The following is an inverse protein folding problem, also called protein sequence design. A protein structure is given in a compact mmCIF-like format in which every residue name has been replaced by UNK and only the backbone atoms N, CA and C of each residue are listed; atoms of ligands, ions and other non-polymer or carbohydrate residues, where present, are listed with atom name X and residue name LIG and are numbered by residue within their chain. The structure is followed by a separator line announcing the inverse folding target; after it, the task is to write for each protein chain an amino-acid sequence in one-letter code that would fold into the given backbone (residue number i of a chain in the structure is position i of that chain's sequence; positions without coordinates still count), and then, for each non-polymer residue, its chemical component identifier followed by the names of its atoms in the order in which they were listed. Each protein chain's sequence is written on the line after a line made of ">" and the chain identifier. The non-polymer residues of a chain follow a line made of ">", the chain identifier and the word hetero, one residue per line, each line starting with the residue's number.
data_IF_643347384886
#
_entry.id   IF_643347384886
#
_cell.length_a   1.000
_cell.length_b   1.000
_cell.length_c   1.000
_cell.angle_alpha   90.00
_cell.angle_beta   90.00
_cell.angle_gamma   90.00
#
_symmetry.space_group_name_H-M   'P 1'
#
loop_
_entity.id
_entity.type
_entity.pdbx_description
1 polymer ?
#
# COMPACT_ATOMS: atom_id res chain seq x y z
N UNK A 1 -1.09 -24.32 -14.38
CA UNK A 1 -1.48 -24.89 -13.24
C UNK A 1 -1.93 -24.29 -12.32
N UNK A 2 -2.79 -23.73 -11.33
CA UNK A 2 -3.01 -23.27 -10.34
C UNK A 2 -2.72 -24.42 -9.25
N UNK A 3 -1.54 -23.56 -8.10
CA UNK A 3 -1.24 -24.26 -6.91
C UNK A 3 -1.70 -24.12 -5.89
N UNK A 4 -2.80 -25.08 -5.25
CA UNK A 4 -3.30 -24.64 -4.22
C UNK A 4 -3.07 -25.02 -2.79
N UNK A 5 -3.11 -24.17 -1.45
CA UNK A 5 -2.45 -24.36 -0.44
C UNK A 5 -3.75 -24.15 0.31
N UNK A 6 -4.08 -24.90 1.58
CA UNK A 6 -4.72 -25.15 2.65
C UNK A 6 -4.30 -25.15 4.06
N UNK A 7 -4.39 -23.84 4.24
CA UNK A 7 -3.49 -23.48 5.70
C UNK A 7 -3.74 -24.49 6.88
N UNK A 8 -5.21 -25.29 6.62
CA UNK A 8 -5.54 -26.20 7.75
C UNK A 8 -4.53 -27.82 7.85
N UNK A 9 -3.77 -27.74 6.23
CA UNK A 9 -3.14 -29.52 6.28
C UNK A 9 -2.11 -29.78 6.82
N UNK A 10 -1.41 -28.10 7.21
CA UNK A 10 0.58 -27.70 6.94
C UNK A 10 0.31 -27.57 8.56
N UNK A 11 -0.41 -28.29 9.75
CA UNK A 11 0.24 -28.31 11.03
C UNK A 11 1.40 -29.14 11.19
N UNK A 12 1.51 -30.30 10.55
CA UNK A 12 2.71 -30.96 10.80
C UNK A 12 3.79 -31.20 9.78
N UNK A 13 4.02 -29.63 9.03
CA UNK A 13 4.88 -29.48 7.82
C UNK A 13 5.46 -28.22 8.36
N UNK A 14 6.47 -28.17 7.67
CA UNK A 14 7.21 -26.57 7.74
C UNK A 14 6.19 -25.78 7.15
N UNK A 15 6.52 -24.44 7.99
CA UNK A 15 5.20 -23.71 7.69
C UNK A 15 5.87 -22.29 7.95
N UNK A 16 5.82 -21.43 7.00
CA UNK A 16 6.56 -20.03 7.42
C UNK A 16 5.08 -18.94 7.82
N UNK A 17 4.93 -18.90 8.83
CA UNK A 17 3.50 -17.89 9.53
C UNK A 17 4.40 -16.44 9.06
N UNK A 18 3.39 -15.55 9.24
CA UNK A 18 3.62 -14.20 8.41
C UNK A 18 2.71 -13.70 9.99
N UNK A 19 3.05 -13.02 10.75
CA UNK A 19 2.62 -12.51 12.49
C UNK A 19 2.92 -10.95 12.24
N UNK A 20 1.48 -10.51 12.70
CA UNK A 20 1.56 -9.50 12.83
C UNK A 20 1.62 -9.12 14.52
N UNK A 21 2.59 -8.22 14.65
CA UNK A 21 2.85 -7.44 15.77
C UNK A 21 2.14 -6.47 16.28
N UNK A 22 2.15 -5.86 17.48
CA UNK A 22 1.30 -4.48 18.29
C UNK A 22 2.38 -3.41 17.46
N UNK A 23 1.22 -2.23 17.13
CA UNK A 23 2.11 -1.07 16.39
C UNK A 23 2.58 0.05 17.60
N UNK A 24 1.39 -0.61 18.78
CA UNK A 24 1.58 0.40 20.46
C UNK A 24 0.93 0.24 21.69
N UNK A 25 0.30 -0.45 21.52
CA UNK A 25 -0.84 -1.41 21.88
C UNK A 25 -0.63 -2.93 22.58
N UNK A 26 -0.29 -3.28 23.40
CA UNK A 26 0.16 -4.95 23.60
C UNK A 26 -0.94 -5.63 23.61
N UNK A 27 -2.41 -5.27 24.29
CA UNK A 27 -3.55 -5.96 23.86
C UNK A 27 -4.70 -5.78 22.59
N UNK A 28 -4.04 -5.10 21.49
CA UNK A 28 -3.48 -5.59 19.87
C UNK A 28 -3.11 -6.76 19.45
N UNK A 29 -2.59 -7.41 20.80
CA UNK A 29 -2.00 -8.75 19.72
C UNK A 29 -2.80 -9.84 19.95
N UNK A 30 -3.26 -10.75 18.49
CA UNK A 30 -4.17 -11.85 18.90
C UNK A 30 -3.89 -13.16 19.57
N UNK A 31 -5.05 -13.82 19.79
CA UNK A 31 -4.84 -14.89 20.24
C UNK A 31 -3.75 -16.25 19.97
N UNK A 32 -4.46 -16.03 18.67
CA UNK A 32 -3.66 -16.68 17.31
C UNK A 32 -2.25 -16.37 17.29
N UNK A 33 -1.72 -15.02 16.94
CA UNK A 33 -0.67 -14.59 17.26
C UNK A 33 0.39 -15.20 18.08
N UNK A 34 -0.42 -15.42 19.65
CA UNK A 34 0.28 -15.52 20.61
C UNK A 34 0.41 -17.11 20.82
N UNK A 35 -0.40 -17.88 20.27
CA UNK A 35 -0.53 -19.61 20.26
C UNK A 35 0.67 -19.94 18.98
N UNK A 36 0.57 -18.98 17.98
CA UNK A 36 2.01 -19.56 16.76
C UNK A 36 3.03 -18.82 17.13
N UNK A 37 3.63 -18.23 18.02
CA UNK A 37 4.47 -17.59 18.37
C UNK A 37 5.21 -18.43 19.63
N UNK A 38 4.50 -19.25 20.22
CA UNK A 38 4.54 -20.37 21.45
C UNK A 38 5.12 -21.77 20.58
N UNK A 39 4.20 -22.03 19.40
CA UNK A 39 4.28 -23.40 19.13
C UNK A 39 5.48 -23.36 17.79
N UNK A 40 5.89 -22.54 17.06
CA UNK A 40 6.65 -22.34 16.03
C UNK A 40 8.24 -22.70 16.25
N UNK A 41 9.17 -23.89 15.86
CA UNK A 41 10.58 -23.76 15.99
C UNK A 41 11.20 -22.39 15.99
N UNK A 42 11.10 -21.35 15.83
CA UNK A 42 11.93 -20.40 15.57
C UNK A 42 11.11 -18.87 15.22
N UNK A 43 11.26 -18.11 15.90
CA UNK A 43 10.77 -16.86 15.22
C UNK A 43 11.81 -15.86 14.91
N UNK A 44 11.70 -15.28 12.98
CA UNK A 44 12.46 -14.49 12.85
C UNK A 44 12.27 -13.23 12.73
N UNK A 45 13.20 -12.21 13.15
CA UNK A 45 12.63 -11.11 13.88
C UNK A 45 13.60 -9.92 13.14
N UNK A 46 13.15 -8.87 12.72
CA UNK A 46 13.63 -7.50 12.41
C UNK A 46 14.69 -7.13 13.30
N UNK A 47 14.02 -6.44 14.40
CA UNK A 47 15.20 -6.44 15.53
C UNK A 47 14.55 -7.33 16.90
N UNK A 48 15.70 -8.63 17.34
CA UNK A 48 15.42 -9.54 18.24
C UNK A 48 15.56 -8.79 19.56
N UNK A 49 15.69 -7.67 19.78
CA UNK A 49 15.83 -6.86 20.96
C UNK A 49 14.18 -6.84 21.23
N UNK A 50 13.71 -6.32 20.57
CA UNK A 50 12.39 -5.56 20.70
C UNK A 50 11.43 -6.62 20.48
N UNK A 51 11.74 -7.51 19.52
CA UNK A 51 10.82 -9.11 19.77
C UNK A 51 10.85 -9.70 21.18
N UNK A 52 12.05 -9.49 21.43
CA UNK A 52 12.29 -10.40 23.15
C UNK A 52 11.59 -9.53 24.12
N UNK A 53 11.34 -8.15 24.18
CA UNK A 53 10.35 -7.46 24.99
C UNK A 53 9.06 -8.20 24.69
N UNK A 54 8.40 -7.83 23.84
CA UNK A 54 7.04 -8.90 23.27
C UNK A 54 6.92 -10.34 23.83
N UNK A 55 8.07 -11.17 23.50
CA UNK A 55 7.90 -12.50 23.60
C UNK A 55 7.93 -12.65 25.72
N UNK A 56 8.79 -11.67 26.02
CA UNK A 56 8.81 -12.05 27.37
C UNK A 56 7.50 -11.57 28.25
N UNK A 57 6.86 -10.32 27.76
CA UNK A 57 5.25 -10.43 28.12
C UNK A 57 4.15 -11.09 28.01
N UNK A 58 4.53 -11.96 26.38
CA UNK A 58 3.52 -13.01 26.48
C UNK A 58 3.69 -14.30 27.16
N UNK A 59 5.23 -13.93 27.54
CA UNK A 59 6.11 -15.94 28.04
C UNK A 59 5.90 -17.26 26.97
N UNK A 60 6.47 -16.06 25.89
CA UNK A 60 7.16 -16.49 24.53
C UNK A 60 8.44 -17.16 25.11
N UNK A 61 9.06 -18.45 24.87
CA UNK A 61 10.04 -18.51 24.65
C UNK A 61 10.55 -19.52 23.70
N UNK A 62 10.25 -19.18 22.58
CA UNK A 62 10.88 -19.77 21.44
C UNK A 62 12.07 -18.92 21.09
N UNK A 63 13.11 -19.83 19.98
CA UNK A 63 13.92 -19.21 19.77
C UNK A 63 13.96 -17.88 18.32
N UNK A 64 14.90 -16.96 18.87
CA UNK A 64 14.92 -15.90 18.03
C UNK A 64 16.14 -16.04 16.96
N UNK A 65 15.16 -15.90 15.83
CA UNK A 65 16.43 -15.27 14.47
C UNK A 65 17.03 -13.83 13.81
N UNK A 66 17.83 -13.54 14.00
CA UNK A 66 17.91 -12.00 13.11
C UNK A 66 17.52 -12.13 11.71
N UNK A 67 16.40 -11.42 10.82
CA UNK A 67 16.37 -11.23 9.76
C UNK A 67 15.78 -9.60 9.38
N UNK A 68 16.57 -8.75 8.73
CA UNK A 68 16.44 -7.55 8.28
C UNK A 68 16.79 -6.93 7.13
N UNK A 69 17.06 -5.81 7.05
CA UNK A 69 17.40 -5.63 5.69
C UNK A 69 18.42 -5.86 4.99
N UNK A 70 19.31 -5.85 6.37
CA UNK A 70 21.21 -5.83 5.91
C UNK A 70 21.62 -7.34 5.60
N UNK A 71 21.01 -8.22 6.11
CA UNK A 71 21.15 -9.47 6.48
C UNK A 71 19.73 -10.30 5.31
N UNK A 72 19.22 -9.75 4.31
CA UNK A 72 18.15 -10.49 3.53
C UNK A 72 18.90 -11.48 2.56
N UNK A 73 19.86 -11.64 2.20
CA UNK A 73 20.25 -12.23 1.35
C UNK A 73 20.60 -14.01 2.61
N UNK A 74 21.61 -13.72 3.24
CA UNK A 74 22.40 -14.76 3.93
C UNK A 74 21.33 -15.20 5.64
N UNK A 75 20.26 -14.19 5.76
CA UNK A 75 19.51 -14.34 6.56
C UNK A 75 18.30 -15.27 6.01
N UNK A 76 17.79 -14.57 4.59
CA UNK A 76 16.76 -15.58 3.94
C UNK A 76 17.30 -16.91 3.18
N UNK A 77 18.40 -17.23 3.25
CA UNK A 77 19.06 -18.60 2.47
C UNK A 77 18.93 -19.28 3.32
N UNK A 78 18.92 -19.01 5.57
CA UNK A 78 19.19 -19.77 6.48
C UNK A 78 17.50 -19.69 6.82
N UNK A 79 16.90 -19.12 6.52
CA UNK A 79 15.38 -19.65 6.85
C UNK A 79 14.87 -20.02 5.87
N UNK A 80 15.00 -20.39 4.50
CA UNK A 80 14.85 -21.69 3.69
C UNK A 80 15.20 -22.99 3.82
N UNK A 81 16.94 -23.38 4.56
CA UNK A 81 17.39 -24.25 4.93
C UNK A 81 16.60 -24.84 6.13
N UNK A 82 16.10 -23.97 7.26
CA UNK A 82 15.50 -24.59 8.23
C UNK A 82 13.42 -25.07 7.88
N UNK A 83 13.01 -24.23 6.54
CA UNK A 83 12.10 -24.86 6.16
C UNK A 83 11.83 -26.16 5.56
N UNK A 84 13.26 -26.32 4.62
CA UNK A 84 13.90 -27.40 3.91
C UNK A 84 13.91 -29.02 5.23
N UNK A 85 14.60 -28.25 6.31
CA UNK A 85 14.88 -29.23 7.46
C UNK A 85 13.44 -29.73 8.31
N UNK A 86 12.19 -29.13 8.06
CA UNK A 86 11.04 -29.27 8.33
C UNK A 86 10.81 -28.58 9.47
N UNK A 87 11.56 -27.37 9.64
CA UNK A 87 11.00 -26.88 10.66
C UNK A 87 10.11 -25.35 10.75
N UNK A 88 9.38 -25.15 11.27
CA UNK A 88 8.19 -24.05 11.49
C UNK A 88 8.63 -23.21 11.56
N UNK A 89 8.51 -21.21 11.07
CA UNK A 89 8.88 -20.37 11.35
C UNK A 89 7.86 -19.05 11.30
N UNK A 90 8.02 -18.53 12.50
CA UNK A 90 7.08 -17.24 12.03
C UNK A 90 8.18 -15.77 11.91
N UNK A 91 7.58 -15.10 10.94
CA UNK A 91 8.15 -14.26 10.28
C UNK A 91 7.17 -12.86 11.33
N UNK A 92 8.07 -11.85 11.84
CA UNK A 92 7.36 -10.92 12.53
C UNK A 92 8.52 -9.32 12.13
N UNK A 93 7.32 -8.62 12.06
CA UNK A 93 8.60 -6.91 11.87
C UNK A 93 8.44 -6.30 13.74
N UNK A 94 8.91 -5.03 13.82
CA UNK A 94 9.19 -4.60 14.87
C UNK A 94 7.99 -4.34 15.53
N UNK A 95 6.58 -3.90 14.33
CA UNK A 95 5.54 -3.25 14.43
C UNK A 95 4.47 -3.66 13.27
N UNK A 96 3.24 -4.43 13.45
CA UNK A 96 2.05 -4.57 13.01
C UNK A 96 2.49 -5.53 11.88
N UNK A 97 2.10 -5.65 10.15
CA UNK A 97 2.33 -6.95 9.45
C UNK A 97 3.68 -6.80 9.13
N UNK A 98 4.29 -8.15 8.81
CA UNK A 98 5.64 -8.28 8.25
C UNK A 98 5.29 -8.16 6.72
N UNK A 99 6.43 -7.35 5.93
CA UNK A 99 6.29 -7.56 4.67
C UNK A 99 5.95 -6.24 4.01
N UNK A 100 5.57 -5.24 4.88
CA UNK A 100 4.28 -3.84 4.62
C UNK A 100 5.22 -2.66 5.28
N UNK A 101 6.00 -2.38 4.41
CA UNK A 101 6.81 -1.21 4.04
C UNK A 101 8.20 -1.71 5.81
N UNK A 102 8.52 -3.35 5.46
CA UNK A 102 9.63 -3.88 6.45
C UNK A 102 9.84 -5.16 5.46
N UNK A 103 10.68 -5.62 6.22
CA UNK A 103 11.84 -6.75 5.35
C UNK A 103 10.39 -8.19 5.32
N UNK A 104 10.66 -9.00 4.16
CA UNK A 104 10.39 -10.43 3.66
C UNK A 104 9.69 -10.85 3.13
N UNK A 105 9.01 -9.78 1.95
CA UNK A 105 8.47 -10.12 0.74
C UNK A 105 9.17 -11.02 -0.44
N UNK A 106 10.52 -10.85 0.15
CA UNK A 106 11.40 -11.63 -0.67
C UNK A 106 11.71 -13.40 -0.12
N UNK A 107 11.60 -13.44 0.90
CA UNK A 107 11.80 -14.83 1.98
C UNK A 107 10.34 -15.64 1.36
N UNK A 108 9.23 -14.29 1.33
CA UNK A 108 7.63 -15.21 1.15
C UNK A 108 8.07 -15.37 -0.61
N UNK A 109 8.36 -14.71 -1.44
CA UNK A 109 8.26 -15.05 -2.28
C UNK A 109 9.17 -16.52 -2.88
N UNK A 110 10.12 -16.88 -2.71
CA UNK A 110 10.64 -17.79 -2.41
C UNK A 110 10.38 -19.08 -1.47
N UNK A 111 9.89 -18.82 -0.55
CA UNK A 111 9.10 -20.19 0.07
C UNK A 111 7.93 -20.11 -0.93
N UNK A 112 7.19 -19.28 -1.48
CA UNK A 112 6.21 -20.13 -2.19
C UNK A 112 6.53 -20.54 -3.17
N UNK A 113 7.29 -20.43 -3.45
CA UNK A 113 8.20 -20.45 -5.44
C UNK A 113 9.22 -22.05 -4.91
N UNK A 114 9.23 -22.55 -3.69
CA UNK A 114 9.72 -23.62 -3.45
C UNK A 114 8.57 -24.81 -2.86
N UNK A 115 7.75 -23.98 -2.89
CA UNK A 115 6.19 -25.07 -2.57
C UNK A 115 5.68 -24.86 -0.73
N UNK A 116 6.65 -24.12 -0.17
CA UNK A 116 6.35 -24.05 1.41
C UNK A 116 4.90 -23.57 1.69
N UNK A 117 4.43 -23.78 2.72
CA UNK A 117 3.49 -23.16 2.91
C UNK A 117 3.37 -21.82 3.74
N UNK A 118 2.92 -20.88 2.98
CA UNK A 118 2.95 -19.29 3.72
C UNK A 118 1.32 -19.04 4.34
N UNK A 119 1.31 -18.65 5.74
CA UNK A 119 0.57 -18.71 6.47
C UNK A 119 -0.05 -17.28 7.06
N UNK A 120 -0.81 -16.28 6.77
CA UNK A 120 -0.75 -15.17 7.55
C UNK A 120 -1.39 -15.34 8.73
N UNK A 121 -0.92 -14.47 9.84
CA UNK A 121 -1.93 -14.41 11.02
C UNK A 121 -2.34 -12.91 10.91
N UNK A 122 -3.43 -12.46 11.00
CA UNK A 122 -4.43 -11.15 10.82
C UNK A 122 -3.77 -10.29 12.43
N UNK A 123 -3.56 -9.08 12.33
CA UNK A 123 -3.16 -8.68 13.68
C UNK A 123 -3.40 -6.96 13.16
N UNK A 124 -2.92 -6.22 13.75
CA UNK A 124 -2.80 -4.47 13.74
C UNK A 124 -1.83 -4.32 12.51
N UNK A 125 -2.87 -2.91 12.04
CA UNK A 125 -2.47 -2.20 10.84
C UNK A 125 -2.32 -1.45 10.75
N UNK A 126 -1.43 0.40 10.62
CA UNK A 126 -2.01 1.18 11.04
C UNK A 126 -1.98 1.82 9.63
N UNK A 127 -1.75 1.62 8.84
CA UNK A 127 -3.07 2.21 7.50
C UNK A 127 -4.63 1.74 7.80
N UNK A 128 -4.67 0.76 7.71
CA UNK A 128 -6.24 0.30 7.26
C UNK A 128 -6.57 0.97 9.20
N UNK A 129 -6.41 0.76 10.27
CA UNK A 129 -6.94 1.45 11.16
C UNK A 129 -6.91 3.19 11.18
N UNK A 130 -6.22 3.17 10.24
CA UNK A 130 -5.89 5.59 9.94
C UNK A 130 -6.90 5.43 9.34
N UNK A 131 -7.29 4.59 8.25
CA UNK A 131 -7.78 4.83 7.21
C UNK A 131 -9.89 5.13 7.66
N UNK A 132 -10.27 3.62 8.23
CA UNK A 132 -11.34 3.19 8.92
C UNK A 132 -12.14 4.59 9.73
N UNK A 133 -10.88 5.25 10.66
CA UNK A 133 -11.04 5.98 11.91
C UNK A 133 -11.07 7.76 10.68
N UNK A 134 -10.67 7.67 9.77
CA UNK A 134 -10.33 9.03 9.43
C UNK A 134 -11.38 10.29 9.11
N UNK A 135 -12.55 9.15 8.26
CA UNK A 135 -13.76 9.89 8.23
C UNK A 135 -13.92 10.31 6.76
N UNK A 136 -12.72 9.83 6.05
CA UNK A 136 -12.57 9.53 4.04
C UNK A 136 -12.96 8.21 3.70
N UNK A 137 -13.45 9.04 2.04
CA UNK A 137 -13.71 7.12 1.09
C UNK A 137 -12.59 6.23 1.57
N UNK A 138 -13.17 5.17 2.25
CA UNK A 138 -12.50 3.90 1.80
C UNK A 138 -12.02 2.99 1.08
N UNK A 139 -12.77 3.40 0.16
CA UNK A 139 -12.75 2.61 -1.36
C UNK A 139 -12.90 3.28 -2.31
N UNK A 140 -12.14 2.68 -3.42
CA UNK A 140 -11.11 2.41 -3.24
C UNK A 140 -9.87 3.52 -2.38
N UNK A 141 -8.91 2.55 -1.93
CA UNK A 141 -7.82 2.88 -1.38
C UNK A 141 -6.45 2.79 -1.97
N UNK A 142 -5.61 3.70 -2.15
CA UNK A 142 -4.06 3.43 -2.15
C UNK A 142 -2.77 3.29 -1.71
N UNK A 143 -2.69 2.12 -0.83
CA UNK A 143 -1.26 2.26 -0.14
C UNK A 143 -0.10 2.55 -0.32
N UNK A 144 0.33 3.49 -0.28
CA UNK A 144 1.77 3.84 -0.80
C UNK A 144 2.90 3.27 0.26
N UNK A 145 2.72 3.64 1.13
CA UNK A 145 3.70 3.61 2.79
C UNK A 145 4.94 4.90 2.75
N UNK A 146 6.12 4.48 2.94
CA UNK A 146 6.86 5.86 3.03
C UNK A 146 7.58 6.48 1.67
N UNK A 147 7.25 8.14 1.75
CA UNK A 147 7.87 8.69 0.61
C UNK A 147 9.41 8.77 0.60
N UNK A 148 10.12 8.55 -0.64
CA UNK A 148 11.62 9.04 -0.73
C UNK A 148 11.77 10.05 0.33
N UNK A 149 13.36 9.93 0.21
CA UNK A 149 13.97 10.81 1.59
C UNK A 149 14.71 11.90 1.03
N UNK A 150 14.97 11.38 -0.56
CA UNK A 150 15.24 11.95 -1.38
C UNK A 150 14.34 13.15 -1.90
N UNK A 151 14.48 14.65 -1.75
CA UNK A 151 13.34 15.65 -1.81
C UNK A 151 12.89 15.88 -3.56
N UNK A 152 13.61 15.56 -4.52
CA UNK A 152 13.12 15.63 -6.20
C UNK A 152 12.39 14.38 -6.11
N UNK A 153 13.12 13.39 -5.67
CA UNK A 153 12.19 12.05 -5.76
C UNK A 153 10.74 12.11 -5.41
N UNK A 154 10.66 12.70 -3.81
CA UNK A 154 9.71 12.77 -3.26
C UNK A 154 8.74 13.67 -3.73
N UNK A 155 9.20 14.64 -4.56
CA UNK A 155 8.29 15.37 -5.16
C UNK A 155 7.78 14.78 -6.73
N UNK A 156 8.36 13.85 -7.18
CA UNK A 156 8.02 13.43 -8.29
C UNK A 156 6.90 12.01 -8.26
N UNK A 157 7.34 11.71 -6.99
CA UNK A 157 6.12 10.85 -5.93
C UNK A 157 4.65 10.99 -5.67
N UNK A 158 4.83 12.83 -4.86
CA UNK A 158 3.67 13.46 -4.76
C UNK A 158 2.88 14.17 -6.24
N UNK A 159 3.51 14.25 -7.27
CA UNK A 159 3.06 15.09 -8.77
C UNK A 159 1.87 13.57 -9.30
N UNK A 160 2.84 12.13 -9.01
CA UNK A 160 1.83 10.68 -9.35
C UNK A 160 0.90 10.45 -8.41
N UNK A 161 0.51 10.87 -7.25
CA UNK A 161 -0.19 10.83 -5.97
C UNK A 161 -0.95 12.04 -6.68
N UNK A 162 -1.12 13.01 -6.85
CA UNK A 162 -1.87 14.34 -6.81
C UNK A 162 -2.95 13.63 -8.12
N UNK A 163 -2.76 13.22 -8.86
CA UNK A 163 -3.72 12.46 -9.66
C UNK A 163 -4.25 11.26 -9.04
N UNK A 164 -4.44 10.58 -8.39
CA UNK A 164 -5.06 9.59 -7.23
C UNK A 164 -6.32 9.78 -7.23
N UNK A 165 -7.55 9.16 -7.58
CA UNK A 165 -9.39 9.22 -7.21
C UNK A 165 -9.23 9.16 -6.28
N UNK A 166 -8.38 7.60 -5.93
CA UNK A 166 -8.81 6.98 -4.45
C UNK A 166 -7.79 7.53 -3.33
N UNK A 167 -8.50 7.48 -2.05
CA UNK A 167 -7.74 7.54 -0.73
C UNK A 167 -6.44 7.25 -1.08
N UNK A 168 -5.50 8.13 -0.38
CA UNK A 168 -4.12 7.67 -0.36
C UNK A 168 -3.49 7.50 0.94
N UNK A 169 -3.12 6.16 1.30
CA UNK A 169 -2.40 6.40 2.18
C UNK A 169 -0.77 6.51 2.59
N UNK A 170 -0.22 7.31 3.39
CA UNK A 170 1.19 7.42 3.48
C UNK A 170 1.66 7.18 4.88
N UNK A 171 3.26 6.04 5.13
CA UNK A 171 3.35 6.42 6.63
C UNK A 171 4.36 7.32 6.95
N UNK A 172 4.91 8.12 7.87
CA UNK A 172 6.10 9.23 7.98
C UNK A 172 6.31 9.36 9.38
N UNK A 173 7.45 9.34 9.33
CA UNK A 173 8.23 9.75 10.77
C UNK A 173 7.68 11.63 11.30
N UNK A 174 8.12 11.86 12.80
CA UNK A 174 7.98 13.05 13.23
C UNK A 174 9.03 13.91 12.53
N UNK A 175 10.30 13.98 12.21
CA UNK A 175 11.48 14.10 11.46
C UNK A 175 11.08 14.84 10.41
N UNK A 176 10.01 13.96 9.69
CA UNK A 176 9.85 14.30 7.80
C UNK A 176 8.93 14.82 7.76
N UNK A 177 7.94 14.94 8.51
CA UNK A 177 6.75 15.50 7.87
C UNK A 177 6.38 16.77 7.62
N UNK A 178 6.91 17.55 8.32
CA UNK A 178 7.01 19.06 7.98
C UNK A 178 7.63 19.34 6.25
N UNK A 179 8.58 18.44 6.21
CA UNK A 179 8.94 18.89 4.62
C UNK A 179 7.97 18.10 3.93
N UNK A 180 7.35 16.44 4.04
CA UNK A 180 6.36 16.32 3.41
C UNK A 180 5.32 16.89 3.32
N UNK A 181 4.76 17.61 3.90
CA UNK A 181 3.47 18.25 4.15
C UNK A 181 3.57 19.30 3.11
N UNK A 182 4.70 20.18 3.25
CA UNK A 182 5.05 21.54 2.66
C UNK A 182 5.55 21.24 1.37
N UNK A 183 5.98 19.75 0.73
CA UNK A 183 6.15 19.57 -0.79
C UNK A 183 4.96 19.34 -1.27
N UNK A 184 3.90 18.43 -0.48
CA UNK A 184 2.27 17.93 -0.62
C UNK A 184 1.63 19.69 -1.19
N UNK A 185 1.82 20.43 -0.07
CA UNK A 185 1.09 21.63 -0.12
C UNK A 185 1.49 22.63 -1.76
N UNK A 186 3.07 22.24 -2.07
CA UNK A 186 3.73 23.12 -2.99
C UNK A 186 3.18 22.19 -4.78
N UNK A 187 2.23 21.11 -4.88
CA UNK A 187 2.65 20.12 -5.09
C UNK A 187 0.88 20.42 -5.74
N UNK A 188 -0.05 19.80 -4.49
CA UNK A 188 -1.27 19.38 -4.90
C UNK A 188 -2.29 20.73 -4.15
N UNK A 189 -3.43 21.09 -4.75
CA UNK A 189 -4.20 21.97 -3.93
C UNK A 189 -4.22 22.03 -2.20
N UNK A 190 -4.18 22.97 -1.59
CA UNK A 190 -4.00 23.29 -0.41
C UNK A 190 -5.59 22.37 0.13
N UNK A 191 -6.85 22.74 -0.56
CA UNK A 191 -7.82 22.21 -0.09
C UNK A 191 -8.18 20.75 -0.06
N UNK A 192 -7.23 20.20 0.05
CA UNK A 192 -7.53 18.58 -0.80
C UNK A 192 -8.13 18.32 0.65
N UNK A 193 -8.41 17.27 1.39
CA UNK A 193 -8.61 16.79 3.14
C UNK A 193 -7.18 15.71 2.83
N UNK A 194 -6.91 15.75 4.29
CA UNK A 194 -5.81 14.78 4.81
C UNK A 194 -6.12 14.79 6.12
N UNK A 195 -5.96 13.20 6.78
CA UNK A 195 -5.57 12.51 8.28
C UNK A 195 -4.79 12.77 8.72
N UNK A 196 -4.51 13.26 9.46
CA UNK A 196 -2.66 12.32 10.12
C UNK A 196 -3.36 12.27 11.73
N UNK A 197 -3.32 10.61 11.33
CA UNK A 197 -3.57 10.17 12.41
C UNK A 197 -2.07 9.46 12.87
N UNK A 198 -1.81 9.98 14.53
CA UNK A 198 -0.42 10.32 15.40
C UNK A 198 -1.09 9.26 16.12
N UNK A 199 0.34 8.57 16.32
CA UNK A 199 0.74 7.78 17.81
C UNK A 199 -0.49 6.80 17.88
N UNK A 200 -1.26 6.24 16.79
CA UNK A 200 -1.95 5.10 16.94
C UNK A 200 -2.01 3.87 18.11
N UNK A 201 -2.88 3.27 18.41
CA UNK A 201 -3.19 2.38 19.44
C UNK A 201 -2.10 2.77 20.89
N UNK A 202 -1.67 3.92 21.04
CA UNK A 202 -0.66 4.22 21.97
C UNK A 202 -1.17 5.63 22.95
N UNK A 203 -0.91 5.86 23.89
CA UNK A 203 -1.43 6.53 24.67
C UNK A 203 -1.93 7.84 24.17
N UNK A 204 -0.72 8.50 23.19
CA UNK A 204 -0.80 9.71 22.84
C UNK A 204 -1.68 9.79 21.34
N UNK A 205 -2.54 9.03 21.19
CA UNK A 205 -3.11 8.84 19.86
C UNK A 205 -4.39 10.18 19.38
N UNK A 206 -4.03 10.52 18.69
CA UNK A 206 -4.57 11.76 18.21
C UNK A 206 -4.62 11.86 16.86
N UNK A 207 -6.18 12.36 16.18
CA UNK A 207 -6.15 12.31 14.69
C UNK A 207 -6.84 14.16 14.58
N UNK A 208 -5.75 14.47 13.44
CA UNK A 208 -6.06 15.98 13.10
C UNK A 208 -6.84 15.93 11.00
N UNK A 209 -7.71 16.41 11.38
CA UNK A 209 -8.64 16.21 10.44
C UNK A 209 -8.55 17.77 9.56
N UNK A 210 -8.33 17.95 8.46
CA UNK A 210 -8.27 19.33 8.05
C UNK A 210 -8.17 19.14 6.21
N UNK A 211 -7.34 19.94 6.04
CA UNK A 211 -7.05 20.57 4.18
C UNK A 211 -5.23 20.20 4.25
N UNK A 212 -4.76 20.41 3.54
CA UNK A 212 -3.28 20.09 3.37
C UNK A 212 -2.62 21.94 4.04
N UNK A 213 -3.22 22.65 3.63
CA UNK A 213 -3.08 24.17 3.83
C UNK A 213 -3.24 23.89 5.66
N UNK A 214 -4.31 23.71 6.01
CA UNK A 214 -4.54 23.76 7.85
C UNK A 214 -3.15 22.83 8.08
N UNK A 215 -2.93 21.21 7.63
CA UNK A 215 -1.85 20.87 8.45
C UNK A 215 -0.22 21.59 8.11
N UNK A 216 -0.27 21.65 7.09
CA UNK A 216 1.17 22.88 7.57
C UNK A 216 0.95 24.10 8.12
N UNK A 217 0.28 24.97 8.25
CA UNK A 217 -0.25 25.64 9.60
C UNK A 217 0.64 25.36 10.78
N UNK A 218 -0.73 24.13 10.76
CA UNK A 218 -0.22 23.32 11.76
C UNK A 218 1.05 22.41 12.64
N UNK A 219 1.62 21.75 11.55
CA UNK A 219 3.05 21.04 11.77
C UNK A 219 3.65 22.53 12.03
N UNK A 220 3.50 24.07 11.74
CA UNK A 220 4.43 25.17 11.69
C UNK A 220 4.62 25.24 13.19
N UNK A 221 3.42 25.34 13.71
CA UNK A 221 3.67 25.94 15.12
C UNK A 221 4.09 24.50 16.34
N UNK A 222 3.03 23.37 15.87
CA UNK A 222 3.28 21.80 16.85
C UNK A 222 4.82 21.52 17.19
N UNK A 223 5.22 21.05 18.53
CA UNK A 223 5.79 20.32 18.43
C UNK A 223 5.98 18.77 17.79
N UNK A 224 6.41 18.30 17.40
CA UNK A 224 5.86 17.08 16.21
C UNK A 224 7.01 16.33 16.88
N UNK A 225 6.24 14.86 17.24
CA UNK A 225 6.47 13.53 17.93
C UNK A 225 5.81 12.56 17.79
N UNK A 226 6.05 11.36 17.66
CA UNK A 226 5.56 10.07 17.00
C UNK A 226 5.46 9.93 15.87
N UNK A 227 4.86 8.74 15.49
CA UNK A 227 4.57 8.47 14.09
C UNK A 227 3.21 8.38 14.03
N UNK A 228 3.35 8.70 12.34
CA UNK A 228 2.15 9.01 11.90
C UNK A 228 1.57 8.57 10.71
N UNK A 229 0.67 8.27 10.70
CA UNK A 229 -0.11 7.78 9.25
C UNK A 229 -1.17 8.44 8.60
N UNK A 230 -0.68 9.28 7.31
CA UNK A 230 -1.39 10.19 6.34
C UNK A 230 -2.00 9.37 6.08
N UNK A 231 -3.50 10.18 6.14
CA UNK A 231 -4.86 9.45 4.61
C UNK A 231 -5.09 10.72 4.34
N UNK A 232 -4.85 11.03 2.57
CA UNK A 232 -5.28 12.29 1.84
C UNK A 232 -6.75 11.29 1.05
N UNK A 233 -7.66 11.90 1.22
CA UNK A 233 -8.58 12.26 -0.18
C UNK A 233 -8.56 12.03 -1.69
N UNK A 234 -9.02 11.28 -2.27
CA UNK A 234 -9.35 10.89 -3.60
C UNK A 234 -9.08 12.43 -4.07
N UNK A 235 -8.34 12.76 -5.38
CA UNK A 235 -8.98 14.12 -5.83
C UNK A 235 -10.16 13.57 -7.13
N UNK A 236 -11.12 14.87 -6.99
CA UNK A 236 -12.83 14.60 -7.27
C UNK A 236 -12.33 15.51 -8.79
N UNK A 237 -11.44 16.11 -8.59
CA UNK A 237 -11.14 16.96 -9.69
C UNK A 237 -10.33 16.72 -11.27
N UNK A 238 -10.08 14.87 -11.04
CA UNK A 238 -9.27 14.99 -12.00
C UNK A 238 -11.03 14.19 -13.14
N UNK A 239 -11.00 15.85 -14.08
CA UNK A 239 -11.41 15.11 -14.84
C UNK A 239 -11.05 14.36 -15.36
N UNK A 240 -11.63 13.43 -16.45
CA UNK A 240 -11.15 12.30 -16.99
C UNK A 240 -9.91 12.27 -18.09
N UNK A 241 -8.82 13.13 -17.82
CA UNK A 241 -7.78 12.62 -18.61
C UNK A 241 -6.90 11.53 -18.06
N UNK A 242 -7.85 10.44 -18.18
CA UNK A 242 -7.00 9.23 -18.57
C UNK A 242 -5.71 9.50 -19.49
N UNK A 243 -5.02 8.64 -19.23
CA UNK A 243 -3.50 8.64 -19.43
C UNK A 243 -3.77 7.08 -20.07
N UNK A 244 -4.99 6.91 -20.31
CA UNK A 244 -4.78 5.51 -21.48
C UNK A 244 -4.50 6.20 -22.43
N UNK A 245 -2.95 6.00 -22.92
CA UNK A 245 -3.19 6.48 -24.74
C UNK A 245 -4.11 6.06 -25.11
N UNK A 246 -5.54 6.91 -25.39
CA UNK A 246 -6.20 6.92 -26.41
C UNK A 246 -5.93 6.15 -27.54
N UNK A 247 -6.62 4.66 -27.66
CA UNK A 247 -6.20 3.55 -28.55
C UNK A 247 -6.31 4.15 -29.80
N UNK A 248 -6.80 5.50 -30.58
CA UNK A 248 -7.26 6.39 -31.35
C UNK A 248 -6.25 7.11 -31.67
N UNK A 249 -5.49 7.68 -30.72
CA UNK A 249 -4.37 8.82 -30.69
C UNK A 249 -3.57 9.05 -31.84
N UNK A 250 -3.11 7.21 -32.13
CA UNK A 250 -2.39 7.30 -33.31
C UNK A 250 -3.37 6.95 -34.71
N UNK A 251 -4.51 7.40 -34.82
CA UNK A 251 -5.72 6.96 -36.17
C UNK A 251 -5.79 8.51 -36.68
N UNK A 252 -6.14 8.09 -37.92
CA UNK A 252 -6.96 9.17 -38.37
C UNK A 252 -8.08 9.96 -38.21
N UNK A 253 -8.64 10.24 -38.41
CA UNK A 253 -10.20 10.42 -37.93
C UNK A 253 -11.20 9.49 -39.08
N UNK A 254 -10.46 9.51 -40.18
CA UNK A 254 -11.29 7.93 -41.25
C UNK A 254 -11.07 6.76 -40.26
N UNK A 255 -9.99 6.38 -39.84
CA UNK A 255 -9.62 4.92 -39.73
C UNK A 255 -10.31 5.07 -38.21
N UNK A 256 -10.50 6.24 -37.41
CA UNK A 256 -11.31 5.84 -35.93
C UNK A 256 -12.68 5.52 -36.39
N UNK A 257 -13.47 6.23 -36.94
CA UNK A 257 -14.71 6.11 -37.51
C UNK A 257 -14.49 4.73 -37.75
N UNK A 258 -13.98 4.04 -39.01
CA UNK A 258 -14.03 2.62 -39.87
C UNK A 258 -14.19 1.79 -39.05
N UNK A 259 -13.04 1.81 -37.86
CA UNK A 259 -12.65 0.94 -36.81
C UNK A 259 -13.99 1.27 -35.94
N UNK A 260 -14.73 1.85 -35.64
CA UNK A 260 -15.57 1.83 -34.45
C UNK A 260 -16.89 1.42 -35.26
N UNK A 261 -17.32 1.41 -36.82
CA UNK A 261 -17.81 0.70 -37.60
C UNK A 261 -17.71 -0.44 -37.56
N UNK A 262 -16.33 -0.62 -37.30
CA UNK A 262 -16.16 -2.41 -37.66
C UNK A 262 -16.44 -3.32 -36.02
N UNK A 263 -15.80 -2.73 -35.24
CA UNK A 263 -15.95 -3.29 -33.38
C UNK A 263 -17.51 -3.18 -33.03
N UNK A 264 -18.11 -2.26 -33.23
CA UNK A 264 -19.40 -2.08 -32.93
C UNK A 264 -20.89 -2.46 -34.00
N UNK A 265 -20.03 -3.37 -35.47
CA UNK A 265 -21.10 -3.06 -36.45
C UNK A 265 -22.56 -2.20 -36.51
N UNK A 266 -22.01 -0.62 -35.90
CA UNK A 266 -22.96 0.11 -36.08
C UNK A 266 -22.82 1.06 -37.48
N UNK A 267 -24.33 1.39 -37.57
CA UNK A 267 -24.43 2.73 -38.69
C UNK A 267 -22.82 4.14 -38.38
N UNK A 268 -22.62 3.88 -39.97
CA UNK A 268 -21.33 5.57 -39.65
C UNK A 268 -22.09 6.66 -38.87
N UNK A 269 -23.28 6.99 -39.09
CA UNK A 269 -24.03 8.03 -38.38
C UNK A 269 -23.45 7.94 -36.69
N UNK A 270 -24.02 6.72 -36.63
CA UNK A 270 -23.43 6.13 -34.93
C UNK A 270 -22.13 6.64 -34.60
N UNK A 271 -21.17 5.81 -35.65
CA UNK A 271 -19.65 5.85 -35.45
C UNK A 271 -19.14 7.25 -35.21
N UNK A 272 -19.91 8.42 -36.49
CA UNK A 272 -19.45 9.57 -36.24
C UNK A 272 -19.89 10.57 -34.70
N UNK A 273 -21.05 10.14 -34.47
CA UNK A 273 -21.61 10.32 -32.60
C UNK A 273 -20.57 10.30 -31.93
N UNK A 274 -20.00 8.74 -31.56
CA UNK A 274 -19.16 8.52 -31.08
C UNK A 274 -17.81 8.82 -31.20
N UNK A 275 -17.26 9.51 -32.10
CA UNK A 275 -15.73 9.58 -32.72
C UNK A 275 -16.11 11.03 -32.56
N UNK A 276 -16.82 11.59 -32.67
CA UNK A 276 -17.25 13.28 -32.21
C UNK A 276 -17.09 13.74 -30.53
N UNK A 277 -17.47 12.68 -30.11
CA UNK A 277 -17.73 12.49 -28.36
C UNK A 277 -16.17 12.36 -27.47
N UNK A 278 -15.52 11.26 -28.62
CA UNK A 278 -14.47 10.54 -27.78
C UNK A 278 -13.19 11.41 -28.49
N UNK A 279 -13.25 12.10 -29.19
CA UNK A 279 -12.36 13.41 -29.88
C UNK A 279 -12.47 14.94 -29.63
N UNK A 280 -13.68 15.39 -28.70
CA UNK A 280 -13.97 17.07 -28.17
C UNK A 280 -14.28 17.60 -29.64
N UNK A 281 -14.83 16.71 -30.92
CA UNK A 281 -15.06 17.43 -31.86
C UNK A 281 -16.59 17.51 -31.94
N UNK A 282 -16.79 18.54 -32.64
CA UNK A 282 -18.55 18.85 -33.50
C UNK A 282 -18.70 17.55 -34.64
N UNK A 283 -19.78 17.27 -34.62
CA UNK A 283 -20.37 15.88 -35.15
C UNK A 283 -20.24 16.67 -36.57
N UNK A 284 -20.12 17.77 -36.93
CA UNK A 284 -20.40 18.53 -38.39
C UNK A 284 -19.05 18.29 -38.63
N UNK A 285 -17.64 18.84 -38.16
CA UNK A 285 -16.20 18.63 -38.24
C UNK A 285 -16.07 16.92 -38.46
N UNK A 286 -16.19 16.41 -37.29
CA UNK A 286 -16.23 14.97 -38.30
C UNK A 286 -16.67 14.27 -39.17
N UNK A 287 -17.63 14.25 -39.46
CA UNK A 287 -18.83 14.08 -40.58
C UNK A 287 -18.18 14.70 -41.71
N UNK A 288 -17.79 15.95 -42.22
CA UNK A 288 -16.91 16.59 -43.22
C UNK A 288 -15.77 15.90 -43.37
N UNK A 289 -14.48 15.73 -42.48
CA UNK A 289 -13.99 15.40 -42.60
C UNK A 289 -13.84 13.64 -43.29
N UNK A 290 -14.93 13.37 -42.79
CA UNK A 290 -15.48 11.64 -43.32
C UNK A 290 -15.96 11.21 -44.69
N UNK A 291 -16.34 12.35 -44.91
CA UNK A 291 -17.48 12.74 -46.70
C UNK A 291 -16.94 13.13 -47.15
N UNK A 292 -16.04 14.38 -47.37
CA UNK A 292 -15.69 15.45 -48.03
C UNK A 292 -13.74 15.08 -48.04
N UNK A 293 -13.59 14.51 -49.63
CA UNK A 293 -12.41 14.20 -49.92
C UNK A 293 -11.76 16.03 -50.52
#
# INVERSE_FOLDING_TARGET
>A
MIKSQKSTEHEQSSCLYLVATPIGNLEDMTMRAIRILKEVDIIAAEDTRNTKKLCNYFEISTPLLSYHDHNLQVGGEKLLELLREGKSIALVSDAGLPCISDPGADIVAKAVQEGFAVVPVPGANAALSALIASGLSTQPFFFYGFLSRNKKERKVEIEKLQKRQESVILYESPHRLKDSLRDMQSIMEGTRKIVLARELTKKFEEFLRGTIDEAVEWVEQAEIRGEFCIVLAGNDDVSETSDEVQWWSELTLEEHVDRIITEKQCTSKEAIKEVAIQRGMSKREVYQNYHVE
#
